data_IF_586996904219
#
_entry.id   IF_586996904219
#
_cell.length_a   1.000
_cell.length_b   1.000
_cell.length_c   1.000
_cell.angle_alpha   90.00
_cell.angle_beta   90.00
_cell.angle_gamma   90.00
#
_symmetry.space_group_name_H-M   'P 1'
#
loop_
_entity.id
_entity.type
_entity.pdbx_description
1 polymer ?
#
# COMPACT_ATOMS: atom_id res chain seq x y z
N UNK A 1 37.03 -61.87 45.36
CA UNK A 1 36.44 -62.68 44.32
C UNK A 1 36.24 -61.55 43.30
N UNK A 2 36.81 -61.58 41.69
CA UNK A 2 36.73 -60.83 40.31
C UNK A 2 36.58 -59.46 39.84
N UNK A 3 37.21 -59.17 39.24
CA UNK A 3 37.43 -57.98 38.12
C UNK A 3 36.12 -57.94 37.50
N UNK A 4 35.61 -56.84 36.71
CA UNK A 4 35.34 -56.59 35.54
C UNK A 4 35.04 -55.36 35.02
N UNK A 5 35.88 -54.69 33.72
CA UNK A 5 35.31 -53.50 32.93
C UNK A 5 34.15 -53.57 32.12
N UNK A 6 33.38 -52.15 31.47
CA UNK A 6 32.87 -51.90 30.17
C UNK A 6 31.49 -52.23 30.41
N UNK A 7 30.18 -51.46 30.27
CA UNK A 7 30.14 -50.63 27.99
C UNK A 7 29.64 -49.20 28.43
N UNK A 8 29.90 -48.76 27.70
CA UNK A 8 28.91 -47.14 26.59
C UNK A 8 28.02 -47.76 26.80
N UNK A 9 26.73 -46.46 26.44
CA UNK A 9 25.90 -46.56 25.59
C UNK A 9 25.23 -44.65 25.27
N UNK A 10 25.84 -44.15 24.46
CA UNK A 10 25.81 -42.72 23.75
C UNK A 10 24.24 -42.46 23.71
N UNK A 11 24.06 -40.94 24.37
CA UNK A 11 22.89 -40.58 23.97
C UNK A 11 23.23 -38.73 23.53
N UNK A 12 22.83 -38.45 22.40
CA UNK A 12 23.13 -37.28 21.52
C UNK A 12 22.09 -36.16 21.98
N UNK A 13 22.51 -35.41 22.91
CA UNK A 13 21.93 -34.40 22.90
C UNK A 13 21.40 -33.11 21.91
N UNK A 14 20.25 -32.62 21.02
CA UNK A 14 19.91 -32.50 20.27
C UNK A 14 19.56 -31.10 20.53
N UNK A 15 20.44 -29.66 20.07
CA UNK A 15 21.06 -28.42 20.57
C UNK A 15 19.83 -28.20 19.72
N UNK A 16 18.95 -27.08 20.80
CA UNK A 16 17.57 -26.57 19.46
C UNK A 16 18.32 -24.98 19.09
N UNK A 17 17.55 -24.32 18.16
CA UNK A 17 17.83 -23.12 17.25
C UNK A 17 17.56 -22.09 18.36
N UNK A 18 18.74 -21.04 18.37
CA UNK A 18 19.13 -20.20 19.22
C UNK A 18 18.44 -18.41 18.33
N UNK A 19 17.40 -18.64 19.30
CA UNK A 19 16.59 -17.29 18.93
C UNK A 19 17.44 -15.92 18.95
N UNK A 20 17.97 -15.26 18.08
CA UNK A 20 18.50 -13.89 18.00
C UNK A 20 17.85 -13.24 18.10
N UNK A 21 17.45 -12.55 18.99
CA UNK A 21 16.75 -10.95 19.45
C UNK A 21 17.70 -9.87 19.22
N UNK A 22 17.38 -9.77 17.91
CA UNK A 22 18.21 -8.48 17.65
C UNK A 22 17.82 -6.59 18.69
N UNK A 23 18.53 -6.35 19.23
CA UNK A 23 18.27 -5.36 19.85
C UNK A 23 17.14 -4.30 19.74
N UNK A 24 16.62 -3.98 20.34
CA UNK A 24 14.89 -2.94 19.91
C UNK A 24 15.44 -1.33 19.27
N UNK A 25 16.51 -0.69 20.16
CA UNK A 25 16.91 0.14 19.61
C UNK A 25 17.08 1.02 18.12
N UNK A 26 17.98 -0.22 17.08
CA UNK A 26 18.34 0.24 15.74
C UNK A 26 16.90 -0.44 14.97
N UNK A 27 15.82 -0.36 15.21
CA UNK A 27 14.61 -0.73 14.09
C UNK A 27 13.88 0.33 14.93
N UNK A 28 14.26 1.33 15.99
CA UNK A 28 13.30 2.45 16.20
C UNK A 28 13.55 3.89 15.48
N UNK A 29 15.29 3.76 15.79
CA UNK A 29 15.87 5.11 14.87
C UNK A 29 15.32 4.93 13.39
N UNK A 30 15.60 4.23 12.42
CA UNK A 30 15.51 3.77 11.43
C UNK A 30 13.72 3.83 10.73
N UNK A 31 12.79 4.57 11.76
CA UNK A 31 11.78 4.52 11.67
C UNK A 31 11.09 5.96 10.95
N UNK A 32 12.30 7.00 10.96
CA UNK A 32 11.91 8.90 10.89
C UNK A 32 13.27 8.83 9.78
N UNK A 33 14.81 7.92 9.47
CA UNK A 33 15.55 8.35 8.53
C UNK A 33 15.50 7.08 7.59
N UNK A 34 15.95 6.86 6.99
CA UNK A 34 16.42 6.32 5.03
C UNK A 34 17.36 5.11 6.27
N UNK A 35 16.93 3.78 5.82
CA UNK A 35 18.34 2.89 6.02
C UNK A 35 19.37 3.51 5.44
N UNK A 36 20.75 3.10 5.48
CA UNK A 36 22.05 3.55 4.94
C UNK A 36 22.08 2.90 3.74
N UNK A 37 22.19 3.32 2.33
CA UNK A 37 22.04 2.96 1.49
C UNK A 37 20.68 2.99 1.16
N UNK A 38 19.48 3.27 1.30
CA UNK A 38 18.02 3.04 1.24
C UNK A 38 18.03 4.23 -0.34
N UNK A 39 17.70 4.00 -1.10
CA UNK A 39 17.49 5.24 -2.41
C UNK A 39 16.05 5.45 -2.75
N UNK A 40 15.11 5.01 -2.28
CA UNK A 40 13.27 5.27 -2.16
C UNK A 40 12.98 5.28 -0.79
N UNK A 41 13.45 5.61 0.59
CA UNK A 41 12.83 5.72 1.69
C UNK A 41 11.35 6.25 2.01
N UNK A 42 11.33 6.94 0.91
CA UNK A 42 9.47 7.84 0.51
C UNK A 42 8.50 6.64 0.17
N UNK A 43 9.00 5.49 -0.32
CA UNK A 43 7.76 4.47 -0.74
C UNK A 43 7.65 3.84 0.71
N UNK A 44 8.12 4.01 1.49
CA UNK A 44 7.59 3.27 3.22
C UNK A 44 7.56 4.31 3.82
N UNK A 45 7.34 5.89 3.69
CA UNK A 45 7.51 7.04 4.23
C UNK A 45 6.56 7.82 4.04
N UNK A 46 5.88 8.01 3.21
CA UNK A 46 4.56 8.78 2.56
C UNK A 46 4.11 7.94 1.39
N UNK A 47 2.75 8.51 0.99
CA UNK A 47 2.08 8.46 -0.26
C UNK A 47 3.12 8.96 -1.54
N UNK A 48 3.37 8.13 -2.27
CA UNK A 48 4.19 8.93 -3.61
C UNK A 48 2.59 9.13 -4.39
N UNK A 49 2.63 10.61 -5.34
CA UNK A 49 2.15 10.91 -5.83
C UNK A 49 2.48 10.49 -7.21
N UNK A 50 1.17 10.46 -8.01
CA UNK A 50 1.48 10.03 -9.61
C UNK A 50 1.93 11.12 -10.80
N UNK A 51 2.52 11.88 -10.25
CA UNK A 51 2.98 13.21 -10.58
C UNK A 51 4.81 13.35 -10.72
N UNK A 52 5.10 12.70 -8.95
CA UNK A 52 6.15 12.47 -8.81
C UNK A 52 6.88 11.14 -9.58
N UNK A 53 5.89 9.96 -9.57
CA UNK A 53 6.49 8.49 -10.14
C UNK A 53 6.43 8.90 -11.90
N UNK A 54 5.93 9.96 -12.62
CA UNK A 54 5.34 10.22 -14.26
C UNK A 54 6.53 10.12 -14.43
N UNK A 55 7.50 11.04 -13.92
CA UNK A 55 9.27 11.41 -14.47
C UNK A 55 10.04 10.17 -13.86
N UNK A 56 9.66 9.45 -13.39
CA UNK A 56 10.36 8.22 -13.10
C UNK A 56 10.83 7.23 -14.55
N UNK A 57 11.76 7.10 -14.75
CA UNK A 57 12.33 5.66 -15.94
C UNK A 57 11.93 4.51 -15.32
N UNK A 58 11.77 3.55 -16.52
CA UNK A 58 11.45 2.31 -15.91
C UNK A 58 12.27 1.44 -14.87
N UNK A 59 13.64 1.64 -14.82
CA UNK A 59 14.71 1.07 -14.23
C UNK A 59 14.87 2.13 -12.59
N UNK A 60 14.15 3.24 -12.35
CA UNK A 60 14.06 3.64 -11.12
C UNK A 60 12.50 2.95 -10.34
N UNK A 61 11.67 2.75 -11.38
CA UNK A 61 10.44 2.29 -10.89
C UNK A 61 10.47 0.52 -10.57
N UNK A 62 11.58 0.05 -11.53
CA UNK A 62 12.11 -1.38 -10.76
C UNK A 62 12.43 -1.39 -9.64
N UNK A 63 13.71 -0.53 -9.70
CA UNK A 63 14.34 -0.85 -8.02
C UNK A 63 13.34 0.04 -6.84
N UNK A 64 13.14 0.78 -7.09
CA UNK A 64 12.02 1.18 -6.28
C UNK A 64 11.12 0.28 -5.47
N UNK A 65 10.38 -0.71 -6.03
CA UNK A 65 9.71 -2.08 -5.95
C UNK A 65 10.10 -2.89 -5.57
N UNK A 66 11.79 -3.19 -6.03
CA UNK A 66 12.53 -4.35 -5.71
C UNK A 66 13.34 -4.13 -4.26
N UNK A 67 13.67 -2.84 -3.83
CA UNK A 67 13.92 -2.03 -2.91
C UNK A 67 12.48 -2.39 -1.78
N UNK A 68 11.37 -2.36 -2.28
CA UNK A 68 10.18 -2.55 -1.07
C UNK A 68 10.37 -3.81 -0.57
N UNK A 69 10.40 -5.08 -1.62
CA UNK A 69 10.50 -6.62 -1.34
C UNK A 69 11.43 -6.57 -0.72
N UNK A 70 13.04 -5.87 -0.90
CA UNK A 70 14.34 -6.54 -0.31
C UNK A 70 14.06 -6.22 1.48
N UNK A 71 13.30 -4.63 1.64
CA UNK A 71 13.57 -4.65 3.20
C UNK A 71 12.38 -5.57 4.17
N UNK A 72 11.79 -6.54 3.18
CA UNK A 72 11.17 -7.42 4.18
C UNK A 72 11.66 -8.63 3.95
N UNK A 73 12.82 -8.74 3.11
CA UNK A 73 13.45 -10.12 3.11
C UNK A 73 12.86 -10.96 1.98
N UNK A 74 12.47 -10.49 1.18
CA UNK A 74 13.01 -11.14 0.14
C UNK A 74 13.53 -11.70 -0.96
N UNK A 75 13.81 -13.20 -1.72
CA UNK A 75 14.80 -13.50 -2.45
C UNK A 75 14.81 -13.41 -3.59
N UNK A 76 15.47 -12.98 -4.41
CA UNK A 76 15.70 -12.46 -5.55
C UNK A 76 16.17 -13.54 -6.28
N UNK A 77 15.30 -14.07 -7.33
CA UNK A 77 15.85 -15.33 -8.12
C UNK A 77 17.03 -15.03 -9.36
N UNK A 78 17.10 -13.76 -9.79
CA UNK A 78 18.33 -12.74 -10.19
C UNK A 78 19.20 -12.45 -9.47
N UNK A 79 20.26 -13.63 -9.44
CA UNK A 79 21.44 -13.56 -8.97
C UNK A 79 22.46 -12.08 -9.05
N UNK A 80 22.23 -11.45 -10.10
CA UNK A 80 23.00 -9.68 -9.97
C UNK A 80 22.15 -8.98 -9.06
N UNK A 81 20.71 -8.89 -9.44
CA UNK A 81 19.77 -8.22 -8.44
C UNK A 81 20.11 -8.35 -7.00
N UNK A 82 19.93 -9.95 -6.92
CA UNK A 82 20.08 -10.22 -5.17
C UNK A 82 21.55 -9.55 -4.68
N UNK A 83 22.85 -10.15 -5.60
CA UNK A 83 23.90 -9.34 -4.97
C UNK A 83 24.01 -7.91 -5.00
N UNK A 84 23.19 -7.09 -5.73
CA UNK A 84 22.78 -5.78 -5.60
C UNK A 84 22.00 -5.40 -4.21
N UNK A 85 21.18 -5.95 -3.65
CA UNK A 85 20.70 -5.71 -2.08
C UNK A 85 21.66 -6.01 -1.14
N UNK A 86 22.80 -7.45 -1.16
CA UNK A 86 23.10 -8.05 -0.45
C UNK A 86 24.47 -6.99 0.20
N UNK A 87 24.83 -5.99 -0.70
CA UNK A 87 25.42 -5.34 -0.39
C UNK A 87 24.93 -3.86 0.87
N UNK A 88 24.22 -4.22 1.23
CA UNK A 88 23.47 -3.23 2.25
C UNK A 88 23.17 -3.89 2.93
N UNK A 89 23.69 -3.29 4.38
CA UNK A 89 22.76 -4.35 6.09
C UNK A 89 22.16 -4.44 6.12
N UNK A 90 20.78 -3.83 5.79
CA UNK A 90 19.82 -3.65 5.79
C UNK A 90 18.75 -4.76 5.37
N UNK A 91 19.64 -5.19 4.07
CA UNK A 91 19.15 -6.67 3.56
C UNK A 91 19.34 -7.61 4.17
N UNK A 92 18.19 -8.63 4.69
CA UNK A 92 18.15 -9.67 5.85
C UNK A 92 17.39 -10.55 4.60
N UNK A 93 17.85 -11.73 3.92
CA UNK A 93 17.16 -12.76 2.69
C UNK A 93 16.77 -13.59 3.54
N UNK A 94 15.24 -14.63 3.26
CA UNK A 94 14.91 -14.91 4.30
C UNK A 94 14.08 -16.26 3.23
N UNK A 95 14.77 -17.01 3.28
CA UNK A 95 14.79 -18.36 1.88
C UNK A 95 12.91 -18.81 2.49
N UNK A 96 12.50 -19.22 0.76
CA UNK A 96 10.98 -19.19 0.76
C UNK A 96 10.13 -18.54 1.54
N UNK A 97 10.35 -17.18 1.36
CA UNK A 97 8.81 -16.08 1.10
C UNK A 97 8.79 -16.26 -0.24
N UNK A 98 7.55 -16.18 -0.60
CA UNK A 98 6.60 -15.54 -1.51
C UNK A 98 6.14 -13.89 -1.40
N UNK A 99 6.12 -13.41 -3.03
CA UNK A 99 5.59 -12.32 -3.30
C UNK A 99 4.46 -11.68 -1.78
N UNK A 100 3.28 -12.52 -2.16
CA UNK A 100 2.41 -12.11 -1.48
C UNK A 100 2.63 -12.38 0.09
N UNK A 101 3.23 -13.45 0.84
CA UNK A 101 3.64 -13.05 2.04
C UNK A 101 4.14 -11.64 2.63
N UNK A 102 5.14 -11.75 1.65
CA UNK A 102 5.87 -10.21 1.89
C UNK A 102 4.60 -8.63 1.56
N UNK A 103 3.97 -8.82 0.58
CA UNK A 103 3.17 -7.98 0.14
C UNK A 103 1.93 -7.65 1.79
N UNK A 104 2.13 -9.07 2.46
CA UNK A 104 0.72 -9.12 3.71
C UNK A 104 1.55 -8.03 4.84
N UNK A 105 2.94 -8.08 4.78
CA UNK A 105 3.76 -7.19 5.87
C UNK A 105 4.31 -5.83 5.42
N UNK A 106 3.70 -5.24 4.16
CA UNK A 106 3.66 -4.15 4.13
C UNK A 106 2.72 -2.96 4.80
N UNK A 107 3.56 -1.80 4.85
CA UNK A 107 2.99 -1.06 5.78
C UNK A 107 1.74 -0.24 4.65
N UNK A 108 0.55 0.79 5.29
CA UNK A 108 0.05 1.11 4.07
C UNK A 108 0.58 2.09 3.21
N UNK A 109 1.40 2.72 2.84
CA UNK A 109 2.10 3.70 1.92
C UNK A 109 2.63 2.59 0.73
N UNK A 110 3.27 1.03 1.32
CA UNK A 110 4.46 0.53 0.56
C UNK A 110 3.35 -0.01 -0.35
N UNK A 111 1.58 -0.31 0.33
CA UNK A 111 0.80 -1.18 -0.78
C UNK A 111 0.37 -0.17 -1.34
N UNK A 112 -0.14 1.12 -1.34
CA UNK A 112 -0.11 1.96 -1.82
C UNK A 112 0.61 2.28 -3.02
N UNK A 113 1.74 2.84 -2.92
CA UNK A 113 3.00 3.10 -3.48
C UNK A 113 3.24 2.15 -4.49
N UNK A 114 3.12 0.65 -4.10
CA UNK A 114 3.17 -0.49 -5.31
C UNK A 114 2.16 -0.86 -6.02
N UNK A 115 0.65 -0.18 -6.21
CA UNK A 115 -0.13 0.36 -7.04
C UNK A 115 0.70 0.93 -7.90
N UNK A 116 0.65 2.75 -7.30
CA UNK A 116 1.41 3.98 -8.14
C UNK A 116 2.07 3.57 -9.24
N UNK A 117 3.20 2.24 -8.07
CA UNK A 117 4.32 2.26 -9.37
C UNK A 117 4.11 0.78 -10.25
N UNK A 118 3.43 -0.13 -9.91
CA UNK A 118 3.36 -1.23 -10.91
C UNK A 118 2.34 -0.87 -12.01
N UNK A 119 1.34 0.59 -11.61
CA UNK A 119 0.65 0.70 -13.21
C UNK A 119 1.37 1.79 -13.88
N UNK A 120 2.64 2.52 -13.34
CA UNK A 120 3.29 2.86 -14.65
C UNK A 120 4.32 2.22 -15.45
N UNK A 121 4.40 0.66 -14.69
CA UNK A 121 5.38 -0.16 -15.31
C UNK A 121 4.11 -0.68 -16.73
N UNK A 122 2.97 -0.81 -16.42
CA UNK A 122 2.09 -1.57 -16.80
C UNK A 122 1.43 -1.05 -18.43
N UNK A 123 1.59 0.15 -18.31
CA UNK A 123 1.35 1.15 -19.37
C UNK A 123 1.68 0.97 -21.08
N UNK A 124 2.01 -0.14 -21.42
CA UNK A 124 1.55 -0.06 -22.65
C UNK A 124 0.38 0.39 -23.19
N UNK A 125 -0.26 1.60 -23.62
CA UNK A 125 -1.78 1.72 -23.92
C UNK A 125 -2.61 1.73 -22.55
N UNK A 126 -2.75 2.48 -21.66
CA UNK A 126 -4.01 2.90 -21.06
C UNK A 126 -3.21 4.09 -19.81
N UNK A 127 -4.07 5.34 -20.78
CA UNK A 127 -3.28 6.23 -20.05
C UNK A 127 -3.37 6.84 -18.47
N UNK A 128 -2.47 6.49 -18.15
CA UNK A 128 -2.15 7.57 -16.41
C UNK A 128 -3.41 8.36 -16.10
N UNK A 129 -2.90 9.04 -17.13
CA UNK A 129 -3.88 10.71 -17.33
C UNK A 129 -5.34 10.43 -17.26
N UNK A 130 -6.22 9.25 -17.09
CA UNK A 130 -7.31 9.02 -16.51
C UNK A 130 -7.75 9.70 -14.52
N UNK A 131 -6.63 9.05 -13.92
CA UNK A 131 -6.70 8.53 -12.58
C UNK A 131 -6.51 10.18 -11.88
N UNK A 132 -5.97 11.02 -12.34
CA UNK A 132 -5.32 12.38 -11.89
C UNK A 132 -6.03 13.17 -12.58
N UNK A 133 -6.46 13.16 -13.91
CA UNK A 133 -7.52 13.85 -14.54
C UNK A 133 -8.80 13.89 -13.48
N UNK A 134 -10.06 14.78 -13.65
CA UNK A 134 -10.87 15.11 -12.72
C UNK A 134 -12.05 13.64 -14.03
N UNK A 135 -12.50 13.35 -13.15
CA UNK A 135 -13.70 12.32 -14.85
C UNK A 135 -14.50 13.52 -14.99
N UNK A 136 -15.42 13.41 -16.72
CA UNK A 136 -16.22 14.29 -17.22
C UNK A 136 -17.15 13.94 -16.63
N UNK A 137 -17.88 15.19 -16.11
CA UNK A 137 -18.83 15.53 -15.16
C UNK A 137 -19.12 15.15 -13.64
N UNK A 138 -17.82 15.19 -13.42
CA UNK A 138 -17.64 14.45 -11.63
C UNK A 138 -17.73 16.37 -11.05
N UNK A 139 -18.40 16.32 -9.59
CA UNK A 139 -18.31 17.41 -9.18
C UNK A 139 -17.17 17.82 -7.94
N UNK A 140 -16.72 16.69 -7.37
CA UNK A 140 -15.71 16.85 -6.32
C UNK A 140 -14.11 15.91 -6.72
N UNK A 141 -13.55 16.05 -7.47
CA UNK A 141 -12.68 16.15 -8.16
C UNK A 141 -11.22 16.15 -7.19
N UNK A 142 -11.76 17.09 -6.23
CA UNK A 142 -10.81 16.97 -4.91
C UNK A 142 -10.60 16.11 -4.02
N UNK A 143 -11.53 15.25 -3.26
CA UNK A 143 -11.57 13.78 -3.03
C UNK A 143 -11.12 12.92 -3.56
N UNK A 144 -10.07 12.48 -4.97
CA UNK A 144 -9.39 11.91 -4.96
C UNK A 144 -8.19 12.41 -5.44
N UNK A 145 -7.80 13.37 -5.80
CA UNK A 145 -6.51 14.15 -6.27
C UNK A 145 -5.89 14.71 -5.18
N UNK A 146 -6.18 15.45 -4.49
CA UNK A 146 -5.87 15.98 -2.69
C UNK A 146 -6.26 15.62 -1.45
N UNK A 147 -5.37 16.17 -0.89
CA UNK A 147 -6.40 16.19 0.67
C UNK A 147 -7.22 17.74 0.36
N UNK A 148 -7.99 16.99 1.49
CA UNK A 148 -9.14 18.15 1.72
C UNK A 148 -9.52 18.90 2.95
N UNK A 149 -9.40 19.66 3.32
CA UNK A 149 -8.99 20.60 4.50
C UNK A 149 -10.54 20.23 5.30
N UNK A 150 -10.44 20.27 7.03
CA UNK A 150 -11.78 20.53 7.73
C UNK A 150 -12.57 22.07 7.33
N UNK A 151 -11.63 22.85 7.12
CA UNK A 151 -11.93 24.35 7.36
C UNK A 151 -12.78 24.63 5.75
N UNK A 152 -12.65 23.76 4.63
CA UNK A 152 -13.13 23.61 3.36
C UNK A 152 -14.50 22.75 3.25
N UNK A 153 -14.66 22.08 4.14
CA UNK A 153 -15.38 21.22 4.16
C UNK A 153 -16.70 22.13 5.29
N UNK A 154 -16.22 22.70 6.06
CA UNK A 154 -17.06 23.81 6.78
C UNK A 154 -18.17 24.39 5.97
N UNK A 155 -17.57 24.77 5.29
CA UNK A 155 -18.03 25.88 3.95
C UNK A 155 -19.57 25.17 3.07
N UNK A 156 -19.51 23.38 3.29
CA UNK A 156 -20.39 22.45 1.96
C UNK A 156 -21.55 22.53 3.03
N UNK A 157 -22.75 22.42 2.52
CA UNK A 157 -23.84 21.71 2.65
C UNK A 157 -23.95 20.55 2.94
N UNK A 158 -24.53 19.69 3.91
CA UNK A 158 -25.26 18.08 3.98
C UNK A 158 -25.61 17.52 2.69
N UNK A 159 -25.83 18.17 1.74
CA UNK A 159 -26.23 17.46 0.35
C UNK A 159 -25.11 17.34 -0.36
N UNK A 160 -23.66 18.49 -0.66
CA UNK A 160 -22.66 18.24 -0.89
C UNK A 160 -21.88 17.34 -0.21
N UNK A 161 -21.68 16.93 1.01
CA UNK A 161 -20.77 16.46 2.07
C UNK A 161 -21.58 14.83 1.50
N UNK A 162 -22.43 14.54 1.16
CA UNK A 162 -23.33 13.25 1.21
C UNK A 162 -22.87 12.85 -0.44
N UNK A 163 -23.03 13.70 -1.59
CA UNK A 163 -22.82 13.48 -2.88
C UNK A 163 -21.41 13.18 -2.87
N UNK A 164 -20.48 13.91 -2.19
CA UNK A 164 -18.64 13.97 -2.48
C UNK A 164 -18.55 12.59 -1.87
N UNK A 165 -19.02 12.38 -1.36
CA UNK A 165 -19.02 10.38 -0.31
C UNK A 165 -19.40 9.30 -1.25
N UNK A 166 -20.47 9.84 -2.03
CA UNK A 166 -20.93 9.01 -2.76
C UNK A 166 -20.55 8.58 -4.22
N UNK A 167 -19.43 9.87 -4.79
CA UNK A 167 -19.18 10.20 -6.08
C UNK A 167 -18.26 8.92 -5.74
N UNK A 168 -17.11 9.35 -4.55
CA UNK A 168 -15.91 8.54 -4.11
C UNK A 168 -16.09 7.23 -4.62
N UNK A 169 -17.54 6.37 -3.90
CA UNK A 169 -18.02 4.71 -3.79
C UNK A 169 -18.13 4.95 -5.20
N UNK A 170 -19.03 5.09 -6.28
CA UNK A 170 -19.70 5.62 -7.57
C UNK A 170 -18.37 5.07 -8.42
N UNK A 171 -16.82 6.00 -8.24
CA UNK A 171 -15.55 5.83 -8.86
C UNK A 171 -15.48 4.00 -8.51
N UNK A 172 -15.35 3.80 -7.62
CA UNK A 172 -14.81 2.17 -7.28
C UNK A 172 -16.42 0.96 -7.27
N UNK A 173 -17.46 1.82 -8.24
CA UNK A 173 -18.10 0.77 -9.13
C UNK A 173 -19.41 0.24 -7.65
N UNK A 174 -19.39 1.02 -6.93
CA UNK A 174 -20.71 0.54 -5.33
C UNK A 174 -21.70 1.26 -6.02
N UNK A 175 -22.71 -0.28 -5.84
CA UNK A 175 -23.97 -0.42 -6.43
C UNK A 175 -24.78 0.16 -5.58
N UNK A 176 -25.54 1.75 -5.18
CA UNK A 176 -26.12 2.23 -4.67
C UNK A 176 -27.62 1.56 -4.40
N UNK A 177 -28.15 1.24 -2.90
CA UNK A 177 -29.04 0.80 -2.73
C UNK A 177 -30.38 1.85 -3.30
N UNK A 178 -30.11 3.11 -2.61
CA UNK A 178 -30.92 3.96 -3.08
C UNK A 178 -30.98 4.27 -4.38
N UNK A 179 -32.45 4.06 -5.03
CA UNK A 179 -33.02 4.16 -6.47
C UNK A 179 -32.53 5.64 -6.95
N UNK A 180 -32.78 6.87 -6.22
CA UNK A 180 -32.21 8.06 -7.04
C UNK A 180 -30.89 8.44 -6.65
N UNK A 181 -30.29 7.67 -5.61
CA UNK A 181 -28.50 7.96 -5.97
C UNK A 181 -27.79 7.30 -6.99
N UNK A 182 -28.74 6.47 -7.23
CA UNK A 182 -28.00 5.04 -8.27
C UNK A 182 -28.33 5.88 -9.54
N UNK A 183 -29.53 6.16 -9.83
CA UNK A 183 -30.09 6.93 -11.24
C UNK A 183 -29.02 7.94 -11.23
N UNK A 184 -28.75 9.05 -10.46
CA UNK A 184 -28.08 10.39 -10.05
C UNK A 184 -27.01 10.03 -10.75
N UNK A 185 -25.91 8.66 -10.62
CA UNK A 185 -24.48 8.24 -10.97
C UNK A 185 -24.56 7.61 -12.29
N UNK A 186 -26.13 6.76 -12.96
CA UNK A 186 -25.86 6.12 -13.63
C UNK A 186 -25.95 6.96 -15.23
N UNK A 187 -25.91 8.28 -15.32
CA UNK A 187 -25.74 8.75 -16.27
C UNK A 187 -24.43 9.17 -16.61
N UNK A 188 -23.42 9.15 -15.59
CA UNK A 188 -22.09 9.29 -16.04
C UNK A 188 -21.24 7.78 -16.67
N UNK A 189 -20.95 8.27 -17.50
CA UNK A 189 -20.06 7.64 -18.35
C UNK A 189 -19.15 6.95 -17.92
N UNK A 190 -18.73 7.17 -16.85
CA UNK A 190 -17.35 6.56 -15.46
C UNK A 190 -17.95 5.82 -14.91
N UNK A 191 -19.18 5.57 -14.22
CA UNK A 191 -19.39 5.33 -13.66
C UNK A 191 -20.37 3.43 -13.85
N UNK A 192 -19.00 2.72 -13.64
CA UNK A 192 -19.38 1.30 -14.08
C UNK A 192 -19.76 0.44 -12.72
N UNK A 193 -20.98 0.01 -11.81
CA UNK A 193 -21.71 -0.93 -10.96
C UNK A 193 -21.01 -2.14 -11.12
N UNK A 194 -20.30 -2.52 -9.92
CA UNK A 194 -19.77 -3.45 -9.81
C UNK A 194 -21.13 -4.81 -8.89
N UNK A 195 -21.88 -5.38 -9.74
CA UNK A 195 -23.03 -6.52 -8.94
C UNK A 195 -21.99 -7.05 -7.52
N UNK A 196 -22.72 -6.56 -6.32
CA UNK A 196 -22.06 -7.74 -5.23
C UNK A 196 -21.05 -7.10 -4.29
N UNK A 197 -20.44 -5.56 -4.90
CA UNK A 197 -19.67 -4.95 -4.27
C UNK A 197 -19.80 -4.89 -3.00
N UNK A 198 -18.93 -4.79 -1.89
CA UNK A 198 -19.26 -3.73 -0.65
C UNK A 198 -18.61 -3.11 -0.39
N UNK A 199 -18.73 -2.16 0.34
CA UNK A 199 -18.47 -0.61 0.70
C UNK A 199 -17.35 -0.68 1.02
N UNK A 200 -16.75 -1.55 2.00
CA UNK A 200 -15.33 -2.54 2.52
C UNK A 200 -14.47 -2.92 1.40
N UNK A 201 -15.44 -3.42 0.41
CA UNK A 201 -14.36 -3.43 -0.61
C UNK A 201 -14.22 -2.56 -1.60
N UNK A 202 -14.69 -1.46 -1.81
CA UNK A 202 -14.43 -0.35 -2.32
C UNK A 202 -13.65 0.70 -1.62
N UNK A 203 -13.72 0.75 -0.56
CA UNK A 203 -12.53 1.31 0.37
C UNK A 203 -11.22 0.85 0.27
N UNK A 204 -11.16 -0.82 0.30
CA UNK A 204 -9.95 -1.29 0.06
C UNK A 204 -9.08 -0.68 -1.26
N UNK A 205 -9.94 -0.24 -2.46
CA UNK A 205 -9.01 0.13 -3.76
C UNK A 205 -9.09 1.65 -3.03
N UNK A 206 -9.37 2.60 -2.54
CA UNK A 206 -9.27 4.15 -2.49
C UNK A 206 -7.99 4.11 -2.75
N UNK A 207 -7.31 5.59 -2.91
CA UNK A 207 -6.41 5.94 -2.94
C UNK A 207 -5.97 6.80 -1.57
N UNK A 208 -5.16 7.17 -1.23
CA UNK A 208 -4.30 7.77 0.07
C UNK A 208 -5.72 9.14 0.47
N UNK A 209 -5.73 9.86 -0.91
CA UNK A 209 -6.54 11.15 -0.83
C UNK A 209 -8.38 10.61 -0.44
N UNK A 210 -8.36 9.84 -1.20
CA UNK A 210 -10.13 9.22 -1.12
C UNK A 210 -10.24 8.55 0.52
N UNK A 211 -8.85 8.23 1.13
CA UNK A 211 -9.14 7.42 2.60
C UNK A 211 -8.88 8.89 4.00
N UNK A 212 -8.44 9.87 3.20
CA UNK A 212 -8.29 10.72 4.45
C UNK A 212 -9.01 11.65 4.13
N UNK A 213 -9.77 11.97 3.04
CA UNK A 213 -10.68 12.90 2.62
C UNK A 213 -12.27 12.28 3.09
N UNK A 214 -12.36 10.92 3.03
CA UNK A 214 -13.83 10.37 3.94
C UNK A 214 -13.26 10.59 5.31
N UNK A 215 -12.40 10.33 5.72
CA UNK A 215 -12.06 10.68 7.75
C UNK A 215 -12.93 11.74 7.68
N UNK A 216 -12.49 12.67 7.11
CA UNK A 216 -12.84 14.44 7.14
C UNK A 216 -14.33 14.48 6.16
N UNK A 217 -14.70 13.88 5.51
CA UNK A 217 -16.22 14.27 5.16
C UNK A 217 -17.62 13.78 5.82
N UNK A 218 -17.16 12.11 6.45
CA UNK A 218 -17.86 11.61 7.61
C UNK A 218 -17.74 12.01 8.80
N UNK A 219 -16.50 12.79 9.28
CA UNK A 219 -16.52 13.87 10.50
C UNK A 219 -18.04 15.03 10.32
N UNK A 220 -17.75 15.35 8.99
CA UNK A 220 -18.53 16.65 8.90
C UNK A 220 -20.02 16.48 8.68
N UNK A 221 -20.05 14.92 8.39
CA UNK A 221 -21.59 14.55 8.17
C UNK A 221 -22.34 14.41 9.42
N UNK A 222 -21.30 14.27 10.65
CA UNK A 222 -22.10 13.54 11.89
C UNK A 222 -22.22 14.73 12.63
N UNK A 223 -21.33 16.14 12.26
CA UNK A 223 -21.51 17.19 13.14
C UNK A 223 -22.78 18.19 12.12
N UNK A 224 -23.54 17.61 10.79
CA UNK A 224 -24.45 18.81 10.47
C UNK A 224 -26.06 18.52 11.05
N UNK A 225 -26.82 19.50 11.61
CA UNK A 225 -27.64 19.22 12.51
C UNK A 225 -29.09 18.90 11.80
#
# INVERSE_FOLDING_TARGET
>A
MKKSYKRLVVLTLLLGPVLWLAPSGQAQLARHEGWAGEHYPQTRLRALSWDEVADWSPAQVRYAVNEMYARHGFVFKDLALRKQFLQYGWYKPIPGLIQKQVEAHFNHYERENLRVLSSSHSAGKRTVHEAARAYPGEHFPETHTRLIRRSEVAAWTSDQVRYAINEMYARHGLVFKDMDIRKQFLQFKWYRPVPGRTQQQAEADFNHYERENLKVLSAARKDAP
#
